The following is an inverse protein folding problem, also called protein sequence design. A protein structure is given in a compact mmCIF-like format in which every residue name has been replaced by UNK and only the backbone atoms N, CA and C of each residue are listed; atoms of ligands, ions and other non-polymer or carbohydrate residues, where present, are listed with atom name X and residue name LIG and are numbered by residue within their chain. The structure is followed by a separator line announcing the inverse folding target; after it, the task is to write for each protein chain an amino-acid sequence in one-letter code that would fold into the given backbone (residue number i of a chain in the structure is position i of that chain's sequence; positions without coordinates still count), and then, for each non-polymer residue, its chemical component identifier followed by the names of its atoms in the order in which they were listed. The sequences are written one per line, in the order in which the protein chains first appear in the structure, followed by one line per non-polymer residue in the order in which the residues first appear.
data_IF_919964651570
#
_entry.id   IF_919964651570
#
_cell.length_a   1.000
_cell.length_b   1.000
_cell.length_c   1.000
_cell.angle_alpha   90.00
_cell.angle_beta   90.00
_cell.angle_gamma   90.00
#
_symmetry.space_group_name_H-M   'P 1'
#
loop_
_entity.id
_entity.type
_entity.pdbx_description
1 polymer ?
#
# COMPACT_ATOMS: atom_id res chain seq x y z
N UNK A 1 5.97 33.68 10.32
CA UNK A 1 7.38 33.40 11.57
C UNK A 1 8.69 33.68 10.81
N UNK A 2 9.13 34.76 11.43
CA UNK A 2 10.54 35.38 11.45
C UNK A 2 11.19 34.18 12.62
N UNK A 3 11.64 33.33 12.24
CA UNK A 3 12.74 32.57 12.84
C UNK A 3 14.06 32.92 12.65
N UNK A 4 14.85 32.91 13.49
CA UNK A 4 16.42 33.61 13.66
C UNK A 4 16.90 32.67 14.58
N UNK A 5 18.01 32.06 13.68
CA UNK A 5 18.80 31.28 14.29
C UNK A 5 20.59 32.08 13.91
N UNK A 6 21.00 32.03 15.38
CA UNK A 6 21.47 32.62 15.73
C UNK A 6 23.33 31.70 16.29
N UNK A 7 24.07 32.16 15.06
CA UNK A 7 25.75 32.04 15.42
C UNK A 7 26.27 31.89 16.62
N UNK A 8 26.96 30.98 17.03
CA UNK A 8 27.54 30.91 18.24
C UNK A 8 29.14 31.40 18.12
N UNK A 9 29.75 30.74 16.98
CA UNK A 9 31.19 31.00 16.17
C UNK A 9 31.12 31.44 14.64
N UNK A 10 31.77 31.92 14.26
CA UNK A 10 31.87 31.28 12.35
C UNK A 10 32.61 30.31 11.69
N UNK A 11 33.30 29.18 12.62
CA UNK A 11 33.74 28.28 12.05
C UNK A 11 32.58 27.45 11.06
N UNK A 12 33.68 26.75 10.16
CA UNK A 12 33.07 26.62 8.73
C UNK A 12 32.42 25.08 9.23
N UNK A 13 32.91 24.43 10.31
CA UNK A 13 31.73 22.87 10.53
C UNK A 13 30.36 23.17 11.31
N UNK A 14 30.53 24.54 12.18
CA UNK A 14 28.92 25.22 12.78
C UNK A 14 27.70 25.29 11.87
N UNK A 15 28.51 26.09 10.47
CA UNK A 15 27.63 26.03 9.82
C UNK A 15 27.15 24.42 8.92
N UNK A 16 28.29 24.18 8.52
CA UNK A 16 28.46 22.62 7.67
C UNK A 16 27.40 21.83 8.85
N UNK A 17 26.93 21.49 10.20
CA UNK A 17 26.39 21.10 10.80
C UNK A 17 25.09 21.72 10.32
N UNK A 18 24.81 22.91 10.97
CA UNK A 18 23.05 23.15 10.67
C UNK A 18 22.69 23.16 9.17
N UNK A 19 23.58 23.13 8.09
CA UNK A 19 23.20 23.48 6.54
C UNK A 19 23.04 21.49 6.48
N UNK A 20 23.76 20.32 7.15
CA UNK A 20 23.02 19.32 6.79
C UNK A 20 21.91 18.90 7.22
N UNK A 21 21.14 19.31 8.63
CA UNK A 21 20.46 19.56 8.92
C UNK A 21 19.07 19.77 8.43
N UNK A 22 19.36 21.11 7.65
CA UNK A 22 18.58 22.42 7.15
C UNK A 22 18.15 21.37 5.25
N UNK A 23 19.37 20.41 5.08
CA UNK A 23 19.24 19.70 3.69
C UNK A 23 18.42 18.82 4.07
N UNK A 24 18.31 18.05 5.39
CA UNK A 24 17.77 16.94 5.44
C UNK A 24 16.26 17.12 5.41
N UNK A 25 15.61 18.40 6.00
CA UNK A 25 14.45 19.10 6.27
C UNK A 25 14.21 19.30 4.60
N UNK A 26 14.26 19.76 3.98
CA UNK A 26 14.67 20.03 2.91
C UNK A 26 13.93 19.36 1.89
N UNK A 27 15.01 17.45 1.87
CA UNK A 27 14.63 16.78 1.59
C UNK A 27 13.45 15.75 1.99
N UNK A 28 13.24 15.81 3.46
CA UNK A 28 12.08 15.40 3.73
C UNK A 28 10.62 16.49 3.20
N UNK A 29 10.56 17.58 3.16
CA UNK A 29 9.81 17.98 2.49
C UNK A 29 9.55 17.53 1.08
N UNK A 30 10.53 16.81 0.17
CA UNK A 30 9.88 16.06 -1.39
C UNK A 30 9.40 14.94 -0.77
N UNK A 31 9.52 14.52 0.30
CA UNK A 31 8.64 12.58 0.69
C UNK A 31 7.68 13.11 1.09
N UNK A 32 7.33 14.46 1.68
CA UNK A 32 6.12 14.69 2.34
C UNK A 32 4.92 14.96 1.32
N UNK A 33 5.59 15.78 0.55
CA UNK A 33 4.53 16.04 -1.09
C UNK A 33 4.53 14.60 -1.54
N UNK A 34 5.23 13.85 -2.16
CA UNK A 34 4.86 12.98 -2.53
C UNK A 34 3.47 11.70 -1.82
N UNK A 35 4.18 11.34 -0.75
CA UNK A 35 2.58 10.90 0.52
C UNK A 35 1.25 11.68 0.31
N UNK A 36 1.39 13.04 0.69
CA UNK A 36 0.34 13.83 0.18
C UNK A 36 -0.61 13.97 -1.21
N UNK A 37 0.97 13.41 -2.54
CA UNK A 37 0.00 13.63 -3.56
C UNK A 37 -0.87 12.04 -3.55
N UNK A 38 -0.09 10.81 -3.56
CA UNK A 38 -0.50 9.51 -3.00
C UNK A 38 -1.88 9.48 -2.31
N UNK A 39 -1.73 10.28 -1.44
CA UNK A 39 -3.05 10.09 -0.11
C UNK A 39 -4.38 10.83 -0.90
N UNK A 40 -4.11 12.03 -1.90
CA UNK A 40 -4.97 12.88 -2.65
C UNK A 40 -5.42 11.53 -3.35
N UNK A 41 -4.91 10.79 -4.27
CA UNK A 41 -4.88 10.25 -5.47
C UNK A 41 -5.92 8.89 -4.73
N UNK A 42 -5.48 8.53 -4.07
CA UNK A 42 -6.12 7.58 -3.04
C UNK A 42 -7.74 7.29 -2.13
N UNK A 43 -7.82 8.59 -1.81
CA UNK A 43 -8.94 9.27 -1.32
C UNK A 43 -10.21 8.42 -1.90
N UNK A 44 -10.85 8.82 -2.94
CA UNK A 44 -12.14 8.31 -3.03
C UNK A 44 -12.10 7.16 -3.31
N UNK A 45 -11.12 5.83 -2.64
CA UNK A 45 -11.05 4.42 -2.90
C UNK A 45 -11.80 4.38 -1.45
N UNK A 46 -11.70 4.68 -0.15
CA UNK A 46 -12.37 4.35 1.14
C UNK A 46 -13.62 4.51 1.18
N UNK A 47 -13.75 6.18 0.47
CA UNK A 47 -14.86 6.71 0.34
C UNK A 47 -15.98 5.53 -0.83
N UNK A 48 -15.66 5.28 -1.83
CA UNK A 48 -16.68 4.24 -2.74
C UNK A 48 -16.56 2.92 -1.98
N UNK A 49 -15.42 2.56 -0.93
CA UNK A 49 -15.66 1.22 -0.57
C UNK A 49 -17.09 1.14 0.44
N UNK A 50 -17.09 2.17 1.09
CA UNK A 50 -17.64 2.20 2.64
C UNK A 50 -18.97 2.63 1.40
N UNK A 51 -19.64 3.62 0.53
CA UNK A 51 -20.65 3.59 0.01
C UNK A 51 -21.68 2.55 -0.90
N UNK A 52 -20.38 1.39 -1.59
CA UNK A 52 -20.52 0.86 -2.64
C UNK A 52 -20.43 -1.09 -1.72
N UNK A 53 -19.28 -0.59 -1.02
CA UNK A 53 -19.26 -2.14 -0.59
C UNK A 53 -18.64 -3.13 -2.00
N UNK A 54 -18.04 -2.41 -3.22
CA UNK A 54 -17.39 -2.98 -4.13
C UNK A 54 -16.58 -2.21 -4.79
N UNK A 55 -15.61 -2.63 -4.94
CA UNK A 55 -14.38 -1.76 -5.96
C UNK A 55 -14.05 -2.21 -7.31
N UNK A 56 -15.36 -1.88 -8.40
CA UNK A 56 -15.39 -1.99 -9.56
C UNK A 56 -14.04 -1.17 -10.60
N UNK A 57 -13.63 -0.50 -10.11
CA UNK A 57 -12.48 0.58 -11.20
C UNK A 57 -10.91 0.00 -10.73
N UNK A 58 -11.12 -0.85 -9.95
CA UNK A 58 -9.12 -0.93 -9.78
C UNK A 58 -9.07 -2.84 -10.37
N UNK A 59 -8.57 -3.46 -10.74
CA UNK A 59 -7.98 -5.06 -11.00
C UNK A 59 -7.03 -5.01 -9.93
N UNK A 60 -7.06 -6.65 -9.50
CA UNK A 60 -6.13 -7.37 -8.89
C UNK A 60 -4.92 -6.94 -8.99
N UNK A 61 -4.47 -6.80 -10.26
CA UNK A 61 -3.06 -6.37 -10.67
C UNK A 61 -2.88 -4.74 -10.29
N UNK A 62 -3.91 -3.65 -10.62
CA UNK A 62 -3.28 -2.68 -9.96
C UNK A 62 -2.94 -1.89 -8.63
N UNK A 63 -4.05 -2.65 -7.52
CA UNK A 63 -3.60 -3.22 -6.24
C UNK A 63 -2.61 -3.53 -5.87
N UNK A 64 -2.12 -4.30 -6.75
CA UNK A 64 -0.52 -4.96 -6.14
C UNK A 64 0.61 -4.07 -6.69
N UNK A 65 0.20 -3.70 -7.63
CA UNK A 65 0.93 -2.42 -8.45
C UNK A 65 1.36 -1.24 -7.29
N UNK A 66 0.01 -1.10 -7.01
CA UNK A 66 0.06 0.35 -6.39
C UNK A 66 1.12 0.10 -4.34
N UNK A 67 0.36 -1.12 -3.78
CA UNK A 67 0.80 -1.56 -2.91
C UNK A 67 2.66 -1.57 -3.12
N UNK A 68 3.10 -2.22 -4.10
CA UNK A 68 4.63 -2.17 -4.56
C UNK A 68 4.94 -0.53 -4.84
N UNK A 69 4.53 0.26 -5.06
CA UNK A 69 5.01 1.54 -4.82
C UNK A 69 5.01 1.82 -3.85
N UNK A 70 4.12 1.63 -3.14
CA UNK A 70 3.98 2.65 -1.17
C UNK A 70 5.26 1.77 -0.85
N UNK A 71 5.70 0.44 -1.18
CA UNK A 71 6.87 -0.05 -0.51
C UNK A 71 8.15 0.64 -0.82
N UNK A 72 7.94 0.85 -2.33
CA UNK A 72 9.69 1.40 -2.44
C UNK A 72 9.56 2.71 -2.01
N UNK A 73 8.62 3.38 -1.93
CA UNK A 73 8.51 5.14 -0.83
C UNK A 73 9.03 5.19 0.48
N UNK A 74 8.05 3.49 1.13
CA UNK A 74 8.70 3.74 2.48
C UNK A 74 10.22 3.24 2.88
N UNK A 75 10.54 2.07 1.46
CA UNK A 75 11.76 1.66 1.65
C UNK A 75 12.72 2.75 1.30
N UNK A 76 12.75 3.85 0.24
CA UNK A 76 13.10 5.22 0.23
C UNK A 76 13.76 6.14 1.66
N UNK A 77 12.06 6.72 2.12
CA UNK A 77 11.84 7.02 3.36
C UNK A 77 12.96 6.45 4.43
N UNK A 78 12.75 5.32 4.74
CA UNK A 78 13.38 4.50 5.87
C UNK A 78 14.76 4.18 5.83
N UNK A 79 15.09 4.16 4.25
CA UNK A 79 16.80 4.32 4.03
C UNK A 79 17.82 5.53 4.23
N UNK A 80 16.35 6.48 3.67
CA UNK A 80 17.10 7.78 4.50
C UNK A 80 17.19 8.49 5.61
N UNK A 81 16.03 7.46 6.76
CA UNK A 81 15.72 8.03 8.36
C UNK A 81 16.74 7.01 8.71
N UNK A 82 17.16 6.04 8.29
CA UNK A 82 18.36 5.03 8.38
C UNK A 82 19.54 5.09 8.45
N UNK A 83 19.63 6.53 7.79
CA UNK A 83 20.88 7.04 7.31
C UNK A 83 21.18 8.18 8.08
N UNK A 84 20.58 8.34 8.95
CA UNK A 84 20.46 9.29 10.26
C UNK A 84 21.25 8.51 11.52
N UNK A 85 22.23 7.65 11.07
CA UNK A 85 23.69 7.67 11.71
C UNK A 85 24.17 8.87 11.76
N UNK A 86 25.02 9.63 12.61
CA UNK A 86 25.60 10.72 12.50
C UNK A 86 26.52 10.98 11.49
N UNK A 87 26.05 12.21 10.49
CA UNK A 87 26.74 12.06 9.17
C UNK A 87 28.54 11.64 9.14
N UNK A 88 28.60 11.28 8.11
CA UNK A 88 30.26 10.80 8.20
C UNK A 88 31.36 11.75 8.50
N UNK A 89 30.67 12.90 8.68
CA UNK A 89 31.41 14.52 8.76
C UNK A 89 31.76 14.57 10.28
N UNK A 90 30.91 13.60 11.21
CA UNK A 90 30.94 14.06 12.35
C UNK A 90 31.59 12.37 12.84
N UNK A 91 31.96 11.83 12.07
CA UNK A 91 33.23 10.83 12.49
C UNK A 91 34.48 11.25 12.69
N UNK A 92 35.03 11.84 12.16
CA UNK A 92 36.25 12.59 11.90
C UNK A 92 36.33 13.61 13.49
N UNK A 93 34.89 14.65 13.50
CA UNK A 93 34.88 15.67 14.64
C UNK A 93 33.76 15.70 14.86
N UNK A 94 33.07 15.36 16.10
CA UNK A 94 31.89 15.39 17.06
C UNK A 94 31.32 16.44 17.54
N UNK A 95 32.39 17.57 17.90
CA UNK A 95 32.66 18.75 18.48
C UNK A 95 31.09 19.68 17.85
N UNK A 96 30.65 19.60 17.14
CA UNK A 96 29.06 19.97 16.56
C UNK A 96 28.05 18.94 16.49
N UNK A 97 28.12 17.96 16.61
CA UNK A 97 27.39 17.03 16.44
C UNK A 97 25.76 17.33 17.64
N UNK A 98 26.44 17.99 18.86
CA UNK A 98 25.11 18.23 19.64
C UNK A 98 24.09 19.04 18.82
N UNK A 99 25.23 20.41 18.30
CA UNK A 99 24.48 21.35 17.67
C UNK A 99 23.64 21.16 15.93
N UNK A 100 24.22 20.15 15.43
CA UNK A 100 23.07 19.13 14.58
C UNK A 100 21.92 18.83 14.95
N UNK A 101 22.07 17.74 16.11
CA UNK A 101 20.96 16.98 16.99
C UNK A 101 20.09 18.27 16.93
N UNK A 102 20.48 19.17 17.80
CA UNK A 102 19.53 19.96 18.23
C UNK A 102 18.48 20.89 16.93
N UNK A 103 19.31 21.50 15.67
CA UNK A 103 18.91 21.44 14.32
C UNK A 103 18.00 20.10 14.42
N UNK A 104 18.05 19.50 14.20
CA UNK A 104 17.18 18.25 13.56
C UNK A 104 15.87 17.91 14.60
N UNK A 105 16.08 18.67 15.97
CA UNK A 105 14.58 18.30 17.04
C UNK A 105 14.32 19.36 16.70
N UNK A 106 14.91 21.13 16.25
CA UNK A 106 14.10 22.40 16.26
C UNK A 106 13.14 22.17 14.44
N UNK A 107 13.93 21.77 13.71
CA UNK A 107 13.22 21.72 12.67
C UNK A 107 11.99 20.47 12.66
N UNK A 108 11.89 19.21 14.11
CA UNK A 108 11.24 18.69 14.01
C UNK A 108 10.94 16.87 12.77
N UNK A 109 12.34 16.53 12.63
CA UNK A 109 12.27 16.11 11.61
C UNK A 109 12.12 14.80 12.06
N UNK A 110 12.38 13.88 13.34
CA UNK A 110 12.14 12.91 13.48
C UNK A 110 10.68 12.66 14.06
N UNK A 111 9.86 13.24 14.55
CA UNK A 111 8.47 13.46 14.19
C UNK A 111 7.75 13.58 13.17
N UNK A 112 8.25 13.98 12.10
CA UNK A 112 7.68 14.44 10.74
C UNK A 112 8.27 12.37 9.64
N UNK A 113 9.26 12.40 10.12
CA UNK A 113 9.11 10.95 9.59
C UNK A 113 8.57 10.09 10.07
N UNK A 114 8.31 10.48 11.31
CA UNK A 114 7.35 8.75 12.20
C UNK A 114 6.00 9.30 11.75
N UNK A 115 5.33 10.27 11.31
CA UNK A 115 4.37 10.67 11.08
C UNK A 115 3.82 10.45 9.05
N UNK A 116 4.84 10.62 8.73
CA UNK A 116 5.37 10.05 7.24
C UNK A 116 4.73 8.75 7.34
N UNK A 117 5.67 8.43 7.90
CA UNK A 117 5.79 5.98 8.19
C UNK A 117 4.40 6.39 8.61
N UNK A 118 3.68 6.74 9.28
CA UNK A 118 1.81 6.36 9.86
C UNK A 118 1.31 6.26 8.58
N UNK A 119 1.46 7.14 7.77
CA UNK A 119 0.27 7.59 6.82
C UNK A 119 0.92 6.57 5.76
N UNK A 120 1.95 6.12 5.50
CA UNK A 120 2.16 5.01 4.16
C UNK A 120 1.41 3.64 5.23
N UNK A 121 1.49 3.60 6.04
CA UNK A 121 0.91 2.30 6.93
C UNK A 121 -0.23 2.49 6.69
N UNK A 122 -1.00 3.45 6.98
CA UNK A 122 -2.54 2.98 6.84
C UNK A 122 -2.77 3.31 5.11
N UNK A 123 -2.35 3.68 4.51
CA UNK A 123 -2.25 3.37 3.05
C UNK A 123 -2.25 2.25 2.60
N UNK A 124 -1.20 1.45 3.07
CA UNK A 124 -0.70 -0.23 2.74
C UNK A 124 -1.84 -0.81 3.68
N UNK A 125 -2.51 -0.96 4.68
CA UNK A 125 -3.53 -1.32 5.55
C UNK A 125 -4.91 -1.44 4.39
N UNK A 126 -4.79 0.03 4.02
CA UNK A 126 -5.89 -0.08 3.08
C UNK A 126 -6.15 -0.87 1.99
N UNK A 127 -4.96 -0.88 0.73
CA UNK A 127 -4.35 -1.68 0.02
C UNK A 127 -4.62 -3.04 0.37
N UNK A 128 -4.00 -3.40 1.54
CA UNK A 128 -4.35 -4.97 1.95
C UNK A 128 -5.36 -5.62 1.71
N UNK A 129 -6.65 -4.84 2.80
CA UNK A 129 -8.07 -5.13 2.55
C UNK A 129 -8.53 -5.24 1.40
N UNK A 130 -8.27 -3.91 0.33
CA UNK A 130 -8.74 -4.25 -1.14
C UNK A 130 -8.58 -5.03 -1.83
N UNK A 131 -7.02 -5.68 -1.71
CA UNK A 131 -6.76 -7.09 -2.16
C UNK A 131 -7.28 -8.59 -1.78
N UNK A 132 -7.24 -8.21 -0.26
CA UNK A 132 -8.45 -9.57 -0.13
C UNK A 132 -9.65 -9.29 -0.52
N UNK A 133 -10.41 -8.18 -0.21
CA UNK A 133 -11.61 -8.60 -1.24
C UNK A 133 -11.48 -8.74 -2.55
N UNK A 134 -10.52 -8.40 -3.57
CA UNK A 134 -10.90 -9.08 -4.39
C UNK A 134 -10.13 -10.44 -4.93
N UNK A 135 -9.63 -10.91 -4.09
CA UNK A 135 -9.47 -12.05 -4.25
C UNK A 135 -10.13 -13.14 -3.66
N UNK A 136 -11.37 -12.34 -2.61
CA UNK A 136 -12.12 -13.24 -2.26
C UNK A 136 -13.60 -13.50 -3.17
N UNK A 137 -13.85 -12.85 -4.29
CA UNK A 137 -14.48 -12.17 -5.63
C UNK A 137 -13.93 -13.28 -6.20
N UNK A 138 -12.54 -12.90 -6.71
CA UNK A 138 -12.58 -14.54 -7.54
C UNK A 138 -12.48 -15.71 -7.31
N UNK A 139 -12.78 -16.28 -5.83
CA UNK A 139 -12.67 -17.38 -5.77
C UNK A 139 -14.76 -17.50 -5.13
N UNK A 140 -15.36 -16.75 -5.12
CA UNK A 140 -16.26 -16.73 -5.12
C UNK A 140 -17.01 -17.56 -6.58
N UNK A 141 -16.29 -16.26 -8.05
CA UNK A 141 -16.78 -17.07 -8.93
C UNK A 141 -16.68 -18.92 -9.56
N UNK A 142 -15.42 -19.06 -8.99
CA UNK A 142 -14.59 -20.22 -9.03
C UNK A 142 -15.51 -21.62 -8.51
N UNK A 143 -16.03 -20.70 -7.08
CA UNK A 143 -17.41 -21.34 -6.33
C UNK A 143 -18.63 -22.32 -7.02
N UNK A 144 -19.12 -20.87 -7.69
CA UNK A 144 -20.22 -20.94 -9.02
C UNK A 144 -19.66 -21.80 -10.22
N UNK A 145 -19.07 -22.04 -10.58
CA UNK A 145 -18.83 -22.03 -11.86
C UNK A 145 -18.70 -23.81 -11.04
N UNK A 146 -18.44 -24.33 -10.19
CA UNK A 146 -18.25 -25.78 -10.00
C UNK A 146 -20.12 -26.08 -9.15
N UNK A 147 -20.51 -25.35 -8.66
CA UNK A 147 -22.09 -25.68 -8.35
C UNK A 147 -22.66 -26.03 -9.80
N UNK A 148 -22.57 -24.93 -10.75
CA UNK A 148 -23.45 -25.44 -12.05
C UNK A 148 -22.74 -26.45 -12.67
N UNK A 149 -21.74 -26.82 -12.97
CA UNK A 149 -20.80 -27.98 -13.26
C UNK A 149 -21.48 -29.13 -12.77
N UNK A 150 -21.67 -29.57 -11.65
CA UNK A 150 -22.67 -30.20 -10.84
C UNK A 150 -23.72 -30.64 -11.24
N UNK A 151 -24.53 -29.28 -11.18
CA UNK A 151 -25.99 -29.08 -11.80
C UNK A 151 -25.85 -29.70 -13.13
N UNK A 152 -25.33 -29.38 -13.66
CA UNK A 152 -25.34 -29.72 -15.15
C UNK A 152 -25.15 -30.88 -15.33
N UNK A 153 -24.08 -31.91 -14.48
CA UNK A 153 -24.15 -33.55 -14.95
C UNK A 153 -25.06 -33.96 -14.16
N UNK A 154 -25.81 -33.49 -12.63
CA UNK A 154 -27.30 -34.38 -12.91
C UNK A 154 -28.47 -34.17 -13.67
N UNK A 155 -28.56 -32.97 -14.12
CA UNK A 155 -29.25 -32.62 -15.14
C UNK A 155 -29.44 -33.55 -16.64
N UNK A 156 -27.65 -33.86 -16.97
CA UNK A 156 -27.37 -34.72 -17.99
C UNK A 156 -27.90 -36.22 -17.09
N UNK A 157 -27.59 -36.62 -16.31
CA UNK A 157 -28.13 -38.36 -15.96
C UNK A 157 -29.57 -38.36 -15.73
N UNK A 158 -29.97 -37.67 -15.30
CA UNK A 158 -31.62 -37.43 -15.00
C UNK A 158 -32.01 -37.92 -16.76
N UNK A 159 -31.66 -36.44 -17.75
CA UNK A 159 -32.39 -36.16 -18.92
C UNK A 159 -31.89 -38.29 -19.57
N UNK A 160 -31.09 -38.59 -19.46
CA UNK A 160 -30.37 -39.61 -20.22
C UNK A 160 -31.37 -40.75 -19.57
N UNK A 161 -31.51 -40.92 -18.16
CA UNK A 161 -32.16 -42.11 -17.39
C UNK A 161 -33.62 -41.98 -17.95
N UNK A 162 -34.57 -40.87 -18.28
CA UNK A 162 -35.64 -40.87 -18.51
C UNK A 162 -35.88 -41.66 -19.86
N UNK A 163 -35.11 -40.52 -20.92
CA UNK A 163 -34.98 -40.80 -22.37
C UNK A 163 -34.80 -42.09 -22.95
N UNK A 164 -33.82 -42.76 -22.10
CA UNK A 164 -33.54 -43.85 -22.35
C UNK A 164 -34.39 -45.00 -21.91
N UNK A 165 -35.41 -44.78 -20.52
CA UNK A 165 -36.35 -45.94 -19.90
C UNK A 165 -37.63 -45.46 -20.60
N UNK A 166 -37.87 -44.38 -21.20
CA UNK A 166 -39.12 -44.12 -21.52
C UNK A 166 -39.08 -44.25 -22.64
N UNK A 167 -38.11 -44.49 -23.98
CA UNK A 167 -37.80 -44.93 -25.04
C UNK A 167 -38.03 -46.36 -25.10
N UNK A 168 -37.20 -46.91 -24.58
CA UNK A 168 -37.03 -48.18 -24.74
C UNK A 168 -37.73 -48.93 -23.93
N UNK A 169 -38.59 -48.37 -22.64
CA UNK A 169 -39.73 -49.19 -22.29
C UNK A 169 -40.76 -49.11 -23.38
N UNK A 170 -41.63 -47.71 -24.07
CA UNK A 170 -42.37 -47.93 -25.27
C UNK A 170 -41.95 -48.78 -25.96
N UNK A 171 -40.95 -48.43 -26.68
CA UNK A 171 -40.30 -49.83 -28.24
C UNK A 171 -40.71 -51.31 -27.33
N UNK A 172 -40.66 -52.05 -25.89
CA UNK A 172 -40.49 -53.40 -25.61
C UNK A 172 -41.95 -53.59 -25.42
N UNK A 173 -42.93 -52.34 -24.88
CA UNK A 173 -44.05 -53.05 -24.55
C UNK A 173 -44.97 -53.09 -26.16
N UNK A 174 -44.48 -52.79 -27.06
CA UNK A 174 -45.02 -52.34 -28.62
C UNK A 174 -45.14 -53.77 -29.72
N UNK A 175 -44.07 -54.93 -29.15
CA UNK A 175 -44.19 -55.96 -29.20
C UNK A 175 -44.89 -57.35 -29.15
N UNK A 176 -45.62 -57.02 -28.32
CA UNK A 176 -46.45 -58.12 -27.75
C UNK A 176 -48.21 -58.36 -28.34
#
# INVERSE_FOLDING_TARGET
MNDVITLSSFRSSEKIAISFAMAQSCKLDVFEERVEDSTKETRHIPQTLAETGEIKKYSQKDISQLIGRLFIERSDINLNSDMLDDPDFFWDDDEYQPLYKKMMKYLDVDNRVHILNTRLDILRELLDVLSQQLARQHDTKLEWIVIWLIVAEVVVEVFWNILIKDILGFFAHNRE
#
